data_IF_407349471201
#
_entry.id   IF_407349471201
#
_cell.length_a   1.000
_cell.length_b   1.000
_cell.length_c   1.000
_cell.angle_alpha   90.00
_cell.angle_beta   90.00
_cell.angle_gamma   90.00
#
_symmetry.space_group_name_H-M   'P 1'
#
loop_
_entity.id
_entity.type
_entity.pdbx_description
1 polymer ?
#
# COMPACT_ATOMS: atom_id res chain seq x y z
N UNK A 1 13.30 -8.57 37.17
CA UNK A 1 13.33 -7.58 35.62
C UNK A 1 11.81 -7.80 35.69
N UNK A 2 11.22 -6.30 36.51
CA UNK A 2 9.84 -5.82 36.44
C UNK A 2 10.30 -4.68 35.37
N UNK A 3 9.07 -5.15 34.50
CA UNK A 3 9.38 -4.58 33.21
C UNK A 3 7.93 -3.38 33.36
N UNK A 4 8.00 -1.95 33.76
CA UNK A 4 6.98 -1.74 33.68
C UNK A 4 5.68 -1.12 32.72
N UNK A 5 4.43 -1.48 33.17
CA UNK A 5 3.40 -1.62 32.15
C UNK A 5 3.49 -0.47 31.42
N UNK A 6 3.09 0.81 32.40
CA UNK A 6 2.86 1.55 32.17
C UNK A 6 4.36 2.67 30.27
N UNK A 7 5.11 1.97 30.61
CA UNK A 7 6.23 2.13 29.30
C UNK A 7 5.27 1.60 28.48
N UNK A 8 5.00 0.10 28.45
CA UNK A 8 4.83 -0.77 27.17
C UNK A 8 3.06 -0.34 26.41
N UNK A 9 2.78 0.76 27.43
CA UNK A 9 1.57 1.46 27.11
C UNK A 9 1.27 2.34 26.04
N UNK A 10 2.19 3.15 26.62
CA UNK A 10 2.78 4.59 26.11
C UNK A 10 3.66 4.21 24.62
N UNK A 11 4.45 3.35 24.40
CA UNK A 11 5.08 2.51 23.21
C UNK A 11 3.91 2.22 22.15
N UNK A 12 3.11 1.75 22.43
CA UNK A 12 1.94 0.91 22.06
C UNK A 12 1.20 2.48 21.96
N UNK A 13 0.75 3.62 22.06
CA UNK A 13 -0.10 4.98 21.82
C UNK A 13 0.55 5.27 20.30
N UNK A 14 2.10 5.74 20.76
CA UNK A 14 2.94 6.45 19.63
C UNK A 14 3.02 5.52 18.72
N UNK A 15 3.08 4.26 18.59
CA UNK A 15 3.00 3.15 17.60
C UNK A 15 1.93 3.44 16.83
N UNK A 16 0.76 3.27 17.50
CA UNK A 16 -0.37 3.58 16.84
C UNK A 16 -0.74 4.60 15.99
N UNK A 17 -0.05 5.73 16.46
CA UNK A 17 -0.39 7.11 16.13
C UNK A 17 0.65 7.17 14.96
N UNK A 18 1.64 6.46 14.81
CA UNK A 18 2.50 6.58 13.87
C UNK A 18 2.35 5.74 12.75
N UNK A 19 1.54 4.07 13.10
CA UNK A 19 1.17 3.58 11.74
C UNK A 19 -0.31 4.51 11.48
N UNK A 20 -1.03 5.13 11.93
CA UNK A 20 -1.85 6.20 11.74
C UNK A 20 -1.47 6.96 10.76
N UNK A 21 -0.47 7.49 10.67
CA UNK A 21 -0.01 8.85 9.63
C UNK A 21 1.18 7.97 8.54
N UNK A 22 0.85 6.94 8.45
CA UNK A 22 1.14 6.34 7.43
C UNK A 22 0.01 6.28 5.86
N UNK A 23 0.47 6.55 4.95
CA UNK A 23 -0.35 6.46 3.54
C UNK A 23 -0.98 5.41 3.71
N UNK A 24 -2.08 4.97 3.11
CA UNK A 24 -2.55 3.24 2.70
C UNK A 24 -2.11 2.67 1.61
N UNK A 25 -1.95 1.40 1.01
CA UNK A 25 -1.42 0.87 0.08
C UNK A 25 -1.84 1.05 -1.30
N UNK A 26 -3.40 1.58 -0.80
CA UNK A 26 -4.29 1.96 -2.15
C UNK A 26 -3.90 3.46 -2.62
N UNK A 27 -3.71 4.63 -1.32
CA UNK A 27 -2.93 5.92 -1.62
C UNK A 27 -1.93 5.96 -2.14
N UNK A 28 -0.96 4.82 -1.84
CA UNK A 28 0.12 5.04 -2.83
C UNK A 28 0.20 4.35 -4.04
N UNK A 29 -0.55 3.74 -4.09
CA UNK A 29 -1.10 3.01 -5.50
C UNK A 29 -1.48 4.11 -6.14
N UNK A 30 -2.34 4.98 -6.03
CA UNK A 30 -3.09 6.39 -6.57
C UNK A 30 -2.24 6.87 -6.97
N UNK A 31 -1.33 7.33 -6.19
CA UNK A 31 -0.39 8.24 -6.39
C UNK A 31 0.54 8.22 -7.49
N UNK A 32 1.02 6.81 -7.41
CA UNK A 32 2.06 6.59 -8.14
C UNK A 32 1.59 6.55 -9.84
N UNK A 33 0.44 5.75 -9.71
CA UNK A 33 0.18 5.53 -11.16
C UNK A 33 -0.21 7.17 -11.98
N UNK A 34 -0.65 7.99 -11.27
CA UNK A 34 -0.71 9.61 -11.40
C UNK A 34 0.67 10.49 -11.64
N UNK A 35 1.19 9.83 -10.81
CA UNK A 35 3.17 10.42 -11.20
C UNK A 35 3.14 9.84 -12.13
N UNK A 36 3.24 8.61 -12.41
CA UNK A 36 3.43 8.40 -14.28
C UNK A 36 2.73 8.62 -15.33
N UNK A 37 1.88 9.72 -15.20
CA UNK A 37 0.54 10.00 -15.73
C UNK A 37 -0.29 8.57 -16.73
N UNK A 38 -0.73 7.66 -15.85
CA UNK A 38 -1.16 6.78 -16.27
C UNK A 38 -0.94 6.06 -17.51
N UNK A 39 0.51 5.33 -17.20
CA UNK A 39 1.02 4.62 -18.71
C UNK A 39 -0.05 3.30 -18.69
N UNK A 40 0.02 3.03 -20.05
CA UNK A 40 -0.54 1.43 -20.37
C UNK A 40 0.04 0.50 -19.64
N UNK A 41 1.18 0.41 -18.73
CA UNK A 41 1.83 -0.37 -17.92
C UNK A 41 2.99 0.13 -17.07
N UNK A 42 2.97 -0.26 -15.52
CA UNK A 42 4.33 0.10 -15.08
C UNK A 42 4.18 -1.41 -13.93
N UNK A 43 5.46 -1.03 -13.04
CA UNK A 43 5.24 -1.45 -11.95
C UNK A 43 6.53 -1.08 -10.76
N UNK A 44 6.18 -1.40 -9.76
CA UNK A 44 6.91 -0.84 -8.60
C UNK A 44 6.71 -1.54 -6.96
N UNK A 45 7.82 -1.14 -6.14
CA UNK A 45 7.85 -2.13 -5.13
C UNK A 45 7.57 -0.85 -4.21
N UNK A 46 6.86 -1.04 -3.35
CA UNK A 46 6.12 -0.47 -1.42
C UNK A 46 6.70 -1.64 -0.65
N UNK A 47 7.47 -0.74 0.43
CA UNK A 47 7.98 -1.42 1.46
C UNK A 47 6.42 -1.10 2.60
N UNK A 48 6.63 -2.64 3.58
CA UNK A 48 5.53 -2.66 4.24
C UNK A 48 5.54 -2.12 5.39
N UNK A 49 6.93 -1.53 5.88
CA UNK A 49 6.91 -0.58 7.05
C UNK A 49 6.61 1.06 6.73
N UNK A 50 6.32 1.51 5.20
CA UNK A 50 5.98 2.64 4.65
C UNK A 50 5.08 3.00 5.04
N UNK A 51 3.43 1.77 5.03
CA UNK A 51 2.10 1.42 4.20
C UNK A 51 1.23 1.19 5.29
N UNK A 52 0.20 1.90 5.69
CA UNK A 52 -1.10 0.63 6.25
C UNK A 52 -1.40 -0.18 4.75
N UNK A 53 -1.07 -1.40 4.95
CA UNK A 53 -1.94 -2.04 4.09
C UNK A 53 -3.38 -2.65 4.40
N UNK A 54 -4.36 -1.63 3.45
CA UNK A 54 -5.71 -1.47 3.05
C UNK A 54 -6.06 -2.51 2.01
N UNK A 55 -4.66 -3.42 1.38
CA UNK A 55 -5.00 -3.93 0.22
C UNK A 55 -4.75 -5.21 0.79
N UNK A 56 -4.27 -5.91 2.03
CA UNK A 56 -4.25 -7.22 2.60
C UNK A 56 -5.33 -8.06 1.90
N UNK A 57 -4.79 -9.37 1.42
CA UNK A 57 -5.45 -10.49 1.05
C UNK A 57 -6.20 -10.53 -0.39
N UNK A 58 -5.53 -9.38 -1.00
CA UNK A 58 -6.08 -8.97 -2.43
C UNK A 58 -4.97 -9.19 -3.44
N UNK A 59 -5.16 -10.03 -4.16
CA UNK A 59 -3.48 -10.34 -5.35
C UNK A 59 -3.93 -9.80 -7.06
N UNK A 60 -5.20 -10.12 -7.37
CA UNK A 60 -5.74 -9.90 -8.30
C UNK A 60 -7.15 -8.46 -8.17
N UNK A 61 -7.05 -7.83 -9.10
CA UNK A 61 -8.17 -6.48 -8.41
C UNK A 61 -7.89 -5.59 -10.01
N UNK A 62 -9.56 -4.73 -10.30
CA UNK A 62 -9.28 -3.55 -10.96
C UNK A 62 -9.41 -2.46 -9.92
N UNK A 63 -8.50 -1.46 -10.39
CA UNK A 63 -8.47 -0.19 -9.39
C UNK A 63 -8.28 0.84 -10.63
N UNK A 64 -9.41 1.63 -10.20
CA UNK A 64 -9.77 3.09 -11.35
C UNK A 64 -8.84 3.78 -10.08
N UNK A 65 -7.93 4.62 -11.36
CA UNK A 65 -6.85 6.30 -11.25
C UNK A 65 -7.87 6.82 -12.34
N UNK A 66 -8.25 8.29 -11.77
CA UNK A 66 -8.60 9.38 -12.79
C UNK A 66 -10.05 8.30 -13.77
N UNK A 67 -9.71 8.22 -14.87
CA UNK A 67 -10.59 8.26 -16.17
C UNK A 67 -10.05 6.41 -16.49
N UNK A 68 -8.69 6.38 -15.89
CA UNK A 68 -8.04 4.49 -16.58
C UNK A 68 -8.77 3.87 -15.54
N UNK A 69 -8.96 2.31 -15.30
CA UNK A 69 -9.05 1.32 -15.22
C UNK A 69 -7.46 0.33 -15.28
N UNK A 70 -6.96 0.43 -13.84
CA UNK A 70 -6.16 -0.97 -14.06
C UNK A 70 -5.95 -2.32 -13.55
N UNK A 71 -5.84 -3.45 -13.98
CA UNK A 71 -5.58 -4.28 -13.35
C UNK A 71 -4.02 -4.92 -12.91
N UNK A 72 -4.74 -5.01 -11.54
CA UNK A 72 -3.67 -5.04 -10.27
C UNK A 72 -3.29 -5.99 -9.52
N UNK A 73 -1.94 -6.48 -10.15
CA UNK A 73 -1.57 -8.02 -9.49
C UNK A 73 -0.61 -7.22 -8.63
N UNK A 74 -0.99 -7.47 -7.39
CA UNK A 74 -0.20 -7.66 -5.90
C UNK A 74 0.34 -8.71 -5.69
N UNK A 75 1.51 -8.98 -5.39
CA UNK A 75 2.80 -10.20 -5.17
C UNK A 75 2.92 -9.69 -3.79
N UNK A 76 3.78 -10.65 -2.96
CA UNK A 76 4.50 -10.92 -1.76
C UNK A 76 5.93 -10.58 -2.26
N UNK A 77 6.71 -10.08 -1.40
CA UNK A 77 8.37 -9.99 -1.79
C UNK A 77 8.52 -9.42 -0.66
N UNK A 78 8.74 -9.91 0.61
CA UNK A 78 8.97 -9.74 1.74
C UNK A 78 10.80 -8.94 1.56
N UNK A 79 10.93 -7.43 2.03
CA UNK A 79 9.88 -6.93 3.09
C UNK A 79 9.29 -6.20 1.97
N UNK A 80 8.80 -6.14 1.04
CA UNK A 80 8.32 -5.55 0.28
C UNK A 80 6.59 -6.14 -0.15
N UNK A 81 5.76 -5.33 -0.76
CA UNK A 81 4.51 -5.22 -1.68
C UNK A 81 5.09 -5.41 -3.38
N UNK A 82 5.04 -5.98 -4.08
CA UNK A 82 5.19 -5.71 -5.27
C UNK A 82 3.93 -5.29 -6.25
N UNK A 83 3.83 -4.13 -7.26
CA UNK A 83 2.45 -4.07 -7.79
C UNK A 83 2.93 -4.08 -9.19
N UNK A 84 2.34 -5.50 -10.29
CA UNK A 84 2.28 -4.95 -11.42
C UNK A 84 0.45 -3.86 -11.94
N UNK A 85 0.96 -3.14 -12.54
CA UNK A 85 -0.44 -2.33 -13.38
C UNK A 85 -0.51 -2.18 -14.71
N UNK A 86 -1.44 -3.05 -15.39
CA UNK A 86 -1.88 -3.10 -16.85
C UNK A 86 -3.22 -2.57 -16.46
N UNK A 87 -2.90 -1.42 -17.63
CA UNK A 87 -4.02 -1.11 -18.52
C UNK A 87 -5.34 -1.68 -18.22
N UNK A 88 -6.63 -1.97 -17.58
CA UNK A 88 -7.73 -2.50 -18.55
C UNK A 88 -8.38 -1.82 -19.62
N UNK A 89 -8.62 -2.44 -20.62
CA UNK A 89 -9.43 -1.76 -22.08
C UNK A 89 -10.90 -2.23 -21.56
N UNK A 90 -11.23 -3.16 -20.41
CA UNK A 90 -12.45 -3.31 -20.03
C UNK A 90 -12.49 -2.37 -18.51
N UNK A 91 -14.12 -1.75 -19.20
CA UNK A 91 -14.29 -0.91 -17.20
C UNK A 91 -15.53 -1.75 -17.04
#
# INVERSE_FOLDING_TARGET
MNINKSSMVIRNIFYNQYNMSKPTSSEVLTSYIKQCHEPPWTSYFVKYSDVRDDQWGKSHFNWKVCDSNYHILRTGCFPYIKYHCTYSWFS
#
